data_IF_737896124876
#
_entry.id   IF_737896124876
#
_cell.length_a   1.000
_cell.length_b   1.000
_cell.length_c   1.000
_cell.angle_alpha   90.00
_cell.angle_beta   90.00
_cell.angle_gamma   90.00
#
_symmetry.space_group_name_H-M   'P 1'
#
loop_
_entity.id
_entity.type
_entity.pdbx_description
1 polymer ?
#
# COMPACT_ATOMS: atom_id res chain seq x y z
N UNK A 1 -0.51 4.60 16.82
CA UNK A 1 -1.13 5.12 15.37
C UNK A 1 -2.22 4.28 14.97
N UNK A 2 -3.12 4.79 14.54
CA UNK A 2 -4.49 3.51 13.36
C UNK A 2 -3.93 3.37 11.80
N UNK A 3 -3.73 2.02 11.82
CA UNK A 3 -4.12 1.83 10.35
C UNK A 3 -4.73 1.06 9.92
N UNK A 4 -5.34 1.28 8.64
CA UNK A 4 -6.57 0.53 8.13
C UNK A 4 -5.69 -0.60 6.86
N UNK A 5 -6.38 -1.77 6.72
CA UNK A 5 -6.33 -2.35 5.74
C UNK A 5 -7.78 -2.92 4.94
N UNK A 6 -7.93 -2.45 3.53
CA UNK A 6 -9.39 -2.55 3.00
C UNK A 6 -8.38 -4.79 1.97
N UNK A 7 -9.49 -5.24 2.65
CA UNK A 7 -10.22 -6.61 1.68
C UNK A 7 -11.57 -6.70 1.92
N UNK A 8 -11.77 -8.26 1.80
CA UNK A 8 -12.73 -8.89 1.58
C UNK A 8 -12.55 -10.12 2.96
N UNK A 9 -12.06 -9.80 3.93
CA UNK A 9 -11.89 -10.79 4.83
C UNK A 9 -11.62 -10.41 6.19
N UNK A 10 -12.23 -10.54 7.64
CA UNK A 10 -11.62 -10.09 8.60
C UNK A 10 -10.31 -11.08 8.77
N UNK A 11 -9.01 -9.76 9.28
CA UNK A 11 -8.01 -10.52 9.84
C UNK A 11 -7.11 -10.27 10.82
N UNK A 12 -7.51 -10.80 12.11
CA UNK A 12 -7.28 -10.68 13.45
C UNK A 12 -5.44 -10.73 13.60
N UNK A 13 -5.17 -11.30 12.91
CA UNK A 13 -3.84 -11.72 12.85
C UNK A 13 -2.76 -11.41 11.55
N UNK A 14 -3.05 -10.52 10.99
CA UNK A 14 -1.95 -10.30 9.89
C UNK A 14 -0.27 -11.21 9.63
N UNK A 15 -0.49 -11.27 8.66
CA UNK A 15 0.96 -12.33 7.79
C UNK A 15 1.55 -11.21 6.83
N UNK A 16 2.77 -11.80 6.89
CA UNK A 16 3.41 -11.54 5.16
C UNK A 16 2.91 -12.48 4.00
N UNK A 17 2.73 -12.15 3.17
CA UNK A 17 2.22 -13.05 1.77
C UNK A 17 3.19 -12.87 1.11
N UNK A 18 3.89 -14.03 0.97
CA UNK A 18 4.76 -13.72 -0.35
C UNK A 18 4.14 -13.89 -1.54
N UNK A 19 3.01 -14.05 -1.96
CA UNK A 19 2.32 -14.24 -3.35
C UNK A 19 2.37 -13.20 -4.15
N UNK A 20 2.86 -11.62 -4.06
CA UNK A 20 2.69 -10.84 -4.88
C UNK A 20 4.14 -10.42 -4.98
N UNK A 21 5.18 -10.53 -5.57
CA UNK A 21 6.38 -9.98 -5.60
C UNK A 21 6.47 -8.76 -6.28
N UNK A 22 5.17 -8.35 -7.05
CA UNK A 22 5.58 -7.02 -8.00
C UNK A 22 4.35 -5.71 -7.42
N UNK A 23 4.49 -6.06 -6.17
CA UNK A 23 3.08 -5.13 -5.35
C UNK A 23 4.73 -4.01 -5.65
N UNK A 24 4.16 -2.24 -5.14
CA UNK A 24 4.83 -1.05 -4.86
C UNK A 24 5.89 -1.29 -4.21
N UNK A 25 6.26 -1.99 -2.86
CA UNK A 25 7.01 -1.82 -1.92
C UNK A 25 7.67 -2.97 -1.78
N UNK A 26 6.99 -3.97 -2.99
CA UNK A 26 7.62 -5.42 -2.72
C UNK A 26 6.58 -6.24 -1.45
N UNK A 27 7.02 -7.27 -0.40
CA UNK A 27 6.46 -8.07 -0.24
C UNK A 27 6.32 -7.61 1.29
N UNK A 28 4.95 -7.70 2.13
CA UNK A 28 4.97 -6.62 3.30
C UNK A 28 3.02 -7.10 2.91
N UNK A 29 2.39 -7.07 4.66
CA UNK A 29 1.56 -6.19 5.01
C UNK A 29 0.85 -4.90 4.73
N UNK A 30 0.43 -4.70 3.43
CA UNK A 30 -0.19 -3.42 3.26
C UNK A 30 -0.83 -2.50 3.99
N UNK A 31 -0.88 -1.32 4.65
CA UNK A 31 -2.09 -0.34 5.15
C UNK A 31 -2.04 0.92 4.34
N UNK A 32 -2.96 1.42 5.51
CA UNK A 32 -2.95 3.42 5.13
C UNK A 32 -3.58 3.92 6.62
N UNK A 33 -3.05 4.96 6.92
CA UNK A 33 -3.44 6.03 7.37
C UNK A 33 -5.14 6.39 7.62
N UNK A 34 -5.24 6.49 5.75
CA UNK A 34 -6.67 7.27 5.73
C UNK A 34 -7.35 6.16 5.57
N UNK A 35 -8.49 6.01 6.06
CA UNK A 35 -9.47 4.83 6.43
C UNK A 35 -10.30 5.15 4.99
N UNK A 36 -11.00 6.01 4.30
CA UNK A 36 -11.60 6.50 3.35
C UNK A 36 -10.69 5.70 2.21
N UNK A 37 -9.52 5.95 1.92
CA UNK A 37 -8.50 4.57 0.66
C UNK A 37 -8.74 3.23 1.36
N UNK A 38 -8.61 2.69 2.39
CA UNK A 38 -8.90 1.67 2.79
C UNK A 38 -10.42 0.58 2.25
N UNK A 39 -11.22 2.35 2.63
CA UNK A 39 -12.54 1.90 2.28
C UNK A 39 -13.05 1.39 0.41
N UNK A 40 -12.41 2.48 -0.18
CA UNK A 40 -12.73 2.11 -1.70
C UNK A 40 -11.58 0.76 -1.93
N UNK A 41 -10.50 0.68 -1.79
CA UNK A 41 -9.95 -0.13 -1.46
C UNK A 41 -10.57 -1.92 -1.80
N UNK A 42 -11.02 -1.81 -0.35
CA UNK A 42 -12.36 -3.22 -0.16
C UNK A 42 -13.00 -3.29 -0.86
N UNK A 43 -14.00 -1.61 -1.35
CA UNK A 43 -15.17 -2.61 -2.49
C UNK A 43 -14.05 -2.83 -3.99
N UNK A 44 -12.97 -1.63 -4.53
CA UNK A 44 -12.57 -2.50 -5.99
C UNK A 44 -11.67 -4.37 -5.51
N UNK A 45 -11.35 -4.26 -4.12
CA UNK A 45 -10.98 -6.05 -4.10
C UNK A 45 -12.69 -7.06 -4.53
N UNK A 46 -13.90 -6.42 -3.82
CA UNK A 46 -14.61 -7.49 -4.00
C UNK A 46 -15.40 -7.46 -5.48
N UNK A 47 -15.22 -6.30 -6.29
CA UNK A 47 -15.61 -5.98 -7.31
C UNK A 47 -14.50 -6.79 -8.42
N UNK A 48 -13.08 -6.99 -8.24
CA UNK A 48 -12.57 -7.50 -9.09
C UNK A 48 -12.30 -8.83 -8.73
N UNK A 49 -13.10 -9.75 -7.60
CA UNK A 49 -12.75 -11.64 -6.83
C UNK A 49 -13.88 -11.94 -7.52
N UNK A 50 -15.17 -11.81 -6.63
CA UNK A 50 -16.40 -12.51 -6.67
C UNK A 50 -17.37 -11.05 -6.21
N UNK A 51 -18.23 -10.94 -6.95
CA UNK A 51 -19.62 -10.39 -6.60
C UNK A 51 -20.48 -10.60 -5.53
N UNK A 52 -20.08 -11.87 -5.04
CA UNK A 52 -20.61 -11.97 -3.35
C UNK A 52 -19.77 -11.97 -1.77
N UNK A 53 -18.58 -11.19 -2.09
CA UNK A 53 -17.64 -11.30 -1.43
C UNK A 53 -17.91 -9.77 -0.36
N UNK A 54 -18.28 -9.68 0.50
CA UNK A 54 -18.15 -8.25 1.09
C UNK A 54 -17.31 -7.62 1.53
N UNK A 55 -17.15 -6.34 1.29
CA UNK A 55 -15.67 -5.30 1.29
C UNK A 55 -15.97 -4.88 2.94
N UNK A 56 -14.53 -5.37 3.39
CA UNK A 56 -13.99 -5.34 4.49
C UNK A 56 -13.06 -4.74 5.03
N UNK A 57 -12.84 -3.62 5.90
CA UNK A 57 -12.12 -2.89 6.78
C UNK A 57 -11.60 -3.15 7.91
N UNK A 58 -10.11 -3.33 8.26
CA UNK A 58 -9.24 -4.12 9.26
C UNK A 58 -8.67 -2.81 10.10
N UNK A 59 -9.16 -2.57 10.89
CA UNK A 59 -8.48 -1.38 11.68
C UNK A 59 -7.42 -1.89 12.71
N UNK A 60 -5.92 -1.29 12.81
CA UNK A 60 -5.32 -2.04 13.95
C UNK A 60 -4.49 -1.00 14.56
N UNK A 61 -3.85 -0.74 15.73
CA UNK A 61 -3.00 0.23 16.09
C UNK A 61 -1.70 0.06 16.11
N UNK A 62 -1.07 0.39 15.63
CA UNK A 62 0.86 0.31 15.43
C UNK A 62 0.95 1.54 16.91
N UNK A 63 1.13 -0.01 18.01
CA UNK A 63 1.56 0.25 18.98
C UNK A 63 3.42 0.47 19.42
N UNK A 64 3.63 1.26 20.10
CA UNK A 64 5.17 1.42 20.63
C UNK A 64 5.56 2.94 19.53
N UNK A 65 7.01 3.51 19.82
CA UNK A 65 8.00 4.01 19.10
C UNK A 65 8.38 3.58 17.91
N UNK A 66 8.84 3.98 17.02
CA UNK A 66 9.74 3.65 15.60
C UNK A 66 11.22 3.41 15.86
N UNK A 67 10.97 3.74 17.53
CA UNK A 67 13.00 2.91 18.01
C UNK A 67 12.86 1.96 17.60
N UNK A 68 13.97 1.51 17.20
CA UNK A 68 14.67 0.20 16.87
C UNK A 68 13.87 -0.53 15.28
N UNK A 69 13.60 0.50 15.02
CA UNK A 69 12.79 -0.36 13.47
C UNK A 69 13.30 0.48 12.32
N UNK A 70 14.27 -0.40 11.19
CA UNK A 70 14.78 0.42 10.22
C UNK A 70 13.43 0.50 9.32
N UNK A 71 13.52 1.76 8.95
CA UNK A 71 11.85 2.70 8.00
C UNK A 71 12.47 3.19 7.37
N UNK A 72 11.85 3.07 5.98
CA UNK A 72 12.27 3.66 4.34
C UNK A 72 11.30 4.51 4.97
N UNK A 73 11.34 6.10 4.22
CA UNK A 73 10.27 7.25 4.10
C UNK A 73 10.21 7.56 2.66
N UNK A 74 9.36 7.59 1.93
CA UNK A 74 9.52 8.99 0.93
C UNK A 74 8.34 9.83 1.29
N UNK A 75 8.67 10.93 1.61
CA UNK A 75 7.43 12.11 1.29
C UNK A 75 7.09 12.38 0.16
N UNK A 76 7.60 11.99 -0.67
CA UNK A 76 6.73 12.78 -2.23
C UNK A 76 6.87 11.52 -3.51
N UNK A 77 6.65 11.11 -4.30
CA UNK A 77 6.85 10.30 -5.47
C UNK A 77 7.65 11.19 -6.43
N UNK A 78 8.74 11.42 -5.83
CA UNK A 78 10.33 12.26 -6.73
C UNK A 78 10.50 11.27 -6.84
N UNK A 79 12.02 11.25 -7.76
CA UNK A 79 13.15 9.96 -8.46
C UNK A 79 13.39 8.99 -7.98
N UNK A 80 13.77 8.99 -6.40
CA UNK A 80 13.82 8.02 -5.35
C UNK A 80 12.57 6.83 -5.25
N UNK A 81 11.34 7.51 -5.23
CA UNK A 81 10.22 6.65 -4.71
C UNK A 81 10.14 6.29 -6.23
N UNK A 82 10.12 6.88 -7.46
CA UNK A 82 9.94 6.26 -8.73
C UNK A 82 10.56 4.94 -9.34
N UNK A 83 11.93 5.29 -8.62
CA UNK A 83 12.90 3.78 -9.15
C UNK A 83 12.48 3.06 -8.17
N UNK A 84 12.26 3.34 -7.12
CA UNK A 84 12.29 2.08 -5.82
C UNK A 84 10.99 1.54 -6.33
N UNK A 85 9.57 2.13 -6.89
CA UNK A 85 8.57 1.43 -7.24
C UNK A 85 8.99 0.51 -8.41
N UNK A 86 9.55 0.88 -9.16
CA UNK A 86 10.05 0.30 -10.50
C UNK A 86 10.60 -1.24 -10.17
N UNK A 87 11.30 -0.91 -9.32
CA UNK A 87 12.57 -2.32 -9.16
C UNK A 87 12.09 -3.11 -8.28
N UNK A 88 10.95 -2.62 -7.36
CA UNK A 88 10.38 -3.69 -6.35
C UNK A 88 9.07 -4.41 -7.82
N UNK A 89 8.35 -3.78 -8.95
CA UNK A 89 7.37 -4.36 -9.74
C UNK A 89 8.53 -5.28 -10.71
N UNK A 90 9.66 -4.70 -11.13
CA UNK A 90 10.49 -5.89 -11.41
C UNK A 90 11.07 -6.98 -10.92
N UNK A 91 10.68 -7.45 -9.55
CA UNK A 91 11.12 -7.97 -9.01
C UNK A 91 12.59 -8.16 -8.67
N UNK A 92 12.95 -7.22 -8.36
CA UNK A 92 14.16 -6.70 -7.87
C UNK A 92 14.67 -6.65 -6.73
N UNK A 93 15.08 -7.84 -5.82
CA UNK A 93 15.35 -8.03 -4.25
C UNK A 93 15.73 -6.27 -3.72
N UNK A 94 15.44 -6.23 -2.55
CA UNK A 94 16.00 -5.13 -1.60
C UNK A 94 17.59 -5.47 -1.21
N UNK A 95 18.31 -4.11 -1.65
CA UNK A 95 19.99 -4.35 -1.06
C UNK A 95 19.70 -4.06 0.42
N UNK A 96 18.79 -3.87 1.34
CA UNK A 96 18.64 -3.26 2.66
C UNK A 96 16.95 -3.76 3.06
N UNK A 97 17.27 -4.13 4.06
CA UNK A 97 16.35 -5.12 4.86
C UNK A 97 15.40 -3.51 5.89
N UNK A 98 13.97 -3.48 5.80
CA UNK A 98 13.34 -2.88 6.25
C UNK A 98 12.50 -3.52 6.99
N UNK A 99 11.86 -2.50 8.16
CA UNK A 99 10.77 -3.20 8.90
C UNK A 99 9.44 -2.80 8.44
N UNK A 100 9.61 -1.56 8.08
CA UNK A 100 8.68 -0.50 7.86
C UNK A 100 8.75 0.31 6.35
N UNK A 101 8.31 -0.18 5.69
CA UNK A 101 8.02 1.22 4.51
C UNK A 101 7.01 2.50 4.31
N UNK A 102 7.15 3.44 4.25
CA UNK A 102 6.28 4.33 4.04
C UNK A 102 6.01 5.20 2.95
N UNK A 103 5.46 5.46 2.48
CA UNK A 103 5.35 6.29 1.23
C UNK A 103 3.89 6.35 0.14
N UNK A 104 4.13 7.00 -0.69
CA UNK A 104 2.99 7.46 -1.84
C UNK A 104 2.44 6.01 -1.78
N UNK A 105 0.78 6.06 -2.50
CA UNK A 105 0.97 5.04 -3.19
C UNK A 105 0.20 5.21 -4.77
N UNK A 106 0.75 4.19 -5.32
CA UNK A 106 0.23 3.80 -6.74
C UNK A 106 -0.65 3.72 -7.02
N UNK A 107 -1.77 4.60 -7.61
CA UNK A 107 -3.09 4.29 -7.62
C UNK A 107 -2.85 4.16 -9.27
N UNK A 108 -4.15 3.70 -9.74
CA UNK A 108 -4.39 3.73 -11.47
C UNK A 108 -4.07 4.58 -12.21
N UNK A 109 -3.93 5.66 -11.48
CA UNK A 109 -3.45 7.14 -12.68
C UNK A 109 -2.13 6.98 -12.67
N UNK A 110 -1.57 6.96 -11.32
CA UNK A 110 0.15 6.77 -11.32
C UNK A 110 0.22 5.67 -11.89
N UNK A 111 0.16 4.19 -11.70
CA UNK A 111 0.40 3.38 -11.98
C UNK A 111 0.56 3.55 -13.92
N UNK A 112 -0.30 3.69 -14.44
CA UNK A 112 -0.03 4.31 -16.32
C UNK A 112 0.74 5.30 -16.53
N UNK A 113 0.85 6.00 -15.93
CA UNK A 113 2.60 6.83 -15.59
C UNK A 113 3.84 6.02 -15.50
N UNK A 114 3.68 5.00 -14.42
CA UNK A 114 4.91 4.10 -14.14
C UNK A 114 5.45 3.25 -15.27
N UNK A 115 4.00 2.74 -16.08
CA UNK A 115 4.18 1.99 -17.33
C UNK A 115 4.68 2.38 -18.58
N UNK A 116 4.32 4.10 -18.75
CA UNK A 116 4.86 4.73 -19.56
C UNK A 116 6.50 4.97 -19.54
N UNK A 117 6.83 5.06 -18.58
CA UNK A 117 8.44 5.59 -18.08
C UNK A 117 9.11 3.95 -17.86
N UNK A 118 8.73 3.21 -17.50
CA UNK A 118 8.86 1.81 -18.07
C UNK A 118 9.56 1.05 -19.26
N UNK A 119 8.24 1.66 -20.02
CA UNK A 119 8.44 1.37 -21.24
C UNK A 119 9.37 2.26 -22.43
N UNK A 120 9.72 3.29 -21.95
CA UNK A 120 10.60 4.24 -22.06
C UNK A 120 9.66 5.51 -23.11
N UNK A 121 8.54 5.60 -23.42
CA UNK A 121 7.19 6.21 -23.66
C UNK A 121 7.22 7.58 -23.00
N UNK A 122 7.91 7.54 -21.81
CA UNK A 122 7.78 8.83 -20.87
C UNK A 122 9.11 8.90 -20.19
N UNK A 123 9.94 10.34 -20.58
CA UNK A 123 11.28 10.21 -19.30
C UNK A 123 10.87 10.71 -18.46
N UNK A 124 11.95 10.25 -16.94
CA UNK A 124 11.48 10.60 -16.27
C UNK A 124 11.44 11.97 -15.19
N UNK A 125 11.66 13.19 -15.93
CA UNK A 125 11.02 14.09 -15.89
C UNK A 125 9.77 14.37 -15.76
N UNK A 126 9.24 13.84 -17.44
CA UNK A 126 7.56 13.66 -17.56
C UNK A 126 6.85 12.98 -16.45
N UNK A 127 7.15 11.73 -15.78
CA UNK A 127 6.31 11.39 -15.21
C UNK A 127 6.66 11.86 -14.05
N UNK A 128 7.65 12.55 -13.28
CA UNK A 128 7.22 12.98 -11.59
C UNK A 128 6.82 14.28 -12.07
N UNK A 129 6.30 14.94 -13.34
CA UNK A 129 5.52 16.25 -13.49
C UNK A 129 3.89 15.77 -13.20
N UNK A 130 3.90 14.68 -14.08
CA UNK A 130 2.58 13.77 -13.84
C UNK A 130 2.23 13.47 -12.30
N UNK A 131 2.73 12.85 -11.86
CA UNK A 131 2.44 12.65 -9.79
C UNK A 131 2.55 14.29 -9.36
N UNK A 132 3.03 15.25 -9.77
CA UNK A 132 3.05 16.35 -8.64
C UNK A 132 1.53 17.14 -8.95
N UNK A 133 0.90 17.02 -9.91
CA UNK A 133 -0.58 17.18 -9.66
C UNK A 133 -1.68 16.06 -9.35
N UNK A 134 -1.51 15.05 -8.68
CA UNK A 134 -1.99 13.82 -7.96
C UNK A 134 -1.71 14.55 -6.88
N UNK A 135 -2.83 14.52 -5.34
CA UNK A 135 -2.87 14.11 -4.21
C UNK A 135 -2.80 12.61 -4.01
N UNK A 136 -1.70 12.19 -3.80
CA UNK A 136 -1.62 10.83 -3.51
C UNK A 136 -1.43 10.18 -1.61
N UNK A 137 -2.69 9.40 -1.46
CA UNK A 137 -2.50 8.93 -0.04
C UNK A 137 -1.04 7.94 0.35
N UNK A 138 -0.67 7.95 1.73
CA UNK A 138 0.64 7.22 2.08
C UNK A 138 0.22 5.97 2.51
N UNK A 139 0.94 4.68 2.17
CA UNK A 139 0.40 3.86 2.15
C UNK A 139 2.10 3.35 3.50
N UNK A 140 1.64 2.67 4.31
CA UNK A 140 2.31 2.11 5.39
C UNK A 140 2.03 0.14 4.90
N UNK A 141 4.02 -0.02 4.92
CA UNK A 141 4.00 -1.69 4.63
C UNK A 141 4.89 -1.71 5.23
N UNK A 142 3.99 -2.91 6.02
CA UNK A 142 5.01 -3.76 7.29
C UNK A 142 5.76 -4.99 6.52
N UNK A 143 7.13 -4.88 6.56
CA UNK A 143 7.89 -5.49 5.60
C UNK A 143 8.33 -6.97 6.52
N UNK A 144 8.08 -7.23 7.92
CA UNK A 144 8.96 -8.16 8.62
C UNK A 144 7.64 -8.92 9.57
N UNK A 145 7.87 -10.18 10.36
CA UNK A 145 7.39 -10.10 11.68
C UNK A 145 7.68 -9.29 12.63
N UNK A 146 8.65 -9.00 12.83
CA UNK A 146 9.40 -7.92 14.03
C UNK A 146 8.50 -6.42 13.86
N UNK A 147 7.68 -5.96 12.69
CA UNK A 147 6.86 -4.84 12.74
C UNK A 147 5.09 -5.45 12.55
N UNK A 148 5.15 -6.46 12.27
CA UNK A 148 4.30 -7.12 12.30
C UNK A 148 3.41 -7.40 13.68
N UNK A 149 4.15 -8.03 14.82
CA UNK A 149 4.05 -8.08 15.87
C UNK A 149 3.90 -6.74 17.00
N UNK A 150 3.88 -5.69 16.57
CA UNK A 150 3.62 -4.38 17.10
C UNK A 150 2.06 -3.73 16.62
N UNK A 151 1.42 -4.93 15.50
CA UNK A 151 -0.05 -3.96 15.44
C UNK A 151 -1.10 -4.98 16.25
N UNK A 152 -1.55 -4.45 17.19
CA UNK A 152 -3.12 -4.84 17.91
C UNK A 152 -3.83 -4.62 17.14
N UNK A 153 -4.93 -5.65 16.59
CA UNK A 153 -6.10 -5.82 15.97
C UNK A 153 -7.18 -5.37 16.78
N UNK A 154 -7.72 -4.16 16.34
CA UNK A 154 -9.03 -3.56 17.47
C UNK A 154 -10.75 -3.52 16.84
N UNK A 155 -10.48 -3.75 15.56
CA UNK A 155 -11.83 -4.02 14.68
C UNK A 155 -11.92 -4.57 13.91
N UNK A 156 -13.18 -5.24 12.68
CA UNK A 156 -13.43 -4.82 11.31
C UNK A 156 -14.84 -4.66 11.33
N UNK A 157 -15.12 -3.78 10.06
CA UNK A 157 -16.00 -4.23 9.45
C UNK A 157 -16.55 -4.07 8.23
N UNK A 158 -18.21 -4.76 7.83
CA UNK A 158 -18.40 -4.09 6.56
C UNK A 158 -18.65 -2.79 6.11
N UNK A 159 -17.97 -2.58 4.68
CA UNK A 159 -18.26 -1.29 4.18
C UNK A 159 -19.27 -1.27 3.25
N UNK A 160 -20.35 -0.51 3.98
CA UNK A 160 -21.79 -0.85 3.42
C UNK A 160 -21.22 -0.14 1.64
N UNK A 161 -21.43 -0.50 0.42
CA UNK A 161 -21.59 0.01 -0.28
C UNK A 161 -22.77 1.50 -0.77
N UNK A 162 -22.32 2.82 -1.11
CA UNK A 162 -23.72 3.53 -1.29
C UNK A 162 -24.49 2.93 -2.47
N UNK A 163 -25.25 1.74 -2.51
CA UNK A 163 -26.21 1.47 -3.19
C UNK A 163 -27.09 2.85 -3.92
N UNK A 164 -26.40 3.26 -5.18
CA UNK A 164 -27.24 4.37 -5.64
C UNK A 164 -29.02 4.56 -5.25
N UNK A 165 -28.94 5.68 -4.65
CA UNK A 165 -30.03 6.39 -4.33
C UNK A 165 -30.19 7.56 -5.57
#
# INVERSE_FOLDING_TARGET
MLVFHGTNITIPTPKIMNRFKTLDFGEGFYTTQNEAQAREFALKVCERRIPSLEPVVNCYEFSGDFANLSILKFDAPDEKWLEFVVERRKGIPLTNQYDIIIGPVANDDVFGTIILYETGQLDKEGAIKRFKVKKLHNQVVFCNEAALNRLAFIRSYIVESEAAK
#
